data_IF_554681148164
#
_entry.id   IF_554681148164
#
_cell.length_a   1.000
_cell.length_b   1.000
_cell.length_c   1.000
_cell.angle_alpha   90.00
_cell.angle_beta   90.00
_cell.angle_gamma   90.00
#
_symmetry.space_group_name_H-M   'P 1'
#
loop_
_entity.id
_entity.type
_entity.pdbx_description
1 polymer ?
#
# COMPACT_ATOMS: atom_id res chain seq x y z
N UNK A 1 34.54 -5.45 16.49
CA UNK A 1 32.89 -5.83 17.46
C UNK A 1 31.87 -4.96 16.28
N UNK A 2 31.28 -5.86 15.76
CA UNK A 2 29.76 -5.04 15.47
C UNK A 2 28.92 -5.87 16.62
N UNK A 3 28.13 -5.39 17.11
CA UNK A 3 26.91 -5.39 17.84
C UNK A 3 26.39 -6.07 16.80
N UNK A 4 25.50 -7.03 17.11
CA UNK A 4 24.64 -7.95 16.56
C UNK A 4 23.31 -7.04 17.26
N UNK A 5 22.93 -6.31 16.07
CA UNK A 5 21.45 -5.44 16.30
C UNK A 5 20.60 -6.88 17.23
N UNK A 6 19.52 -7.12 18.16
CA UNK A 6 19.05 -7.55 18.54
C UNK A 6 18.01 -8.15 17.72
N UNK A 7 17.78 -9.23 17.62
CA UNK A 7 16.40 -9.84 16.73
C UNK A 7 15.28 -9.17 17.10
N UNK A 8 14.50 -8.25 15.99
CA UNK A 8 13.02 -7.87 15.98
C UNK A 8 12.18 -8.54 16.52
N UNK A 9 11.60 -8.68 17.70
CA UNK A 9 10.10 -9.17 18.36
C UNK A 9 9.20 -9.08 17.07
N UNK A 10 8.53 -10.20 16.76
CA UNK A 10 7.65 -10.24 15.75
C UNK A 10 6.63 -9.29 15.82
N UNK A 11 6.09 -9.25 14.88
CA UNK A 11 5.00 -7.52 15.09
C UNK A 11 3.68 -8.92 15.51
N UNK A 12 3.31 -7.96 16.43
CA UNK A 12 1.93 -8.85 17.45
C UNK A 12 0.39 -7.74 16.38
N UNK A 13 0.78 -8.57 15.16
CA UNK A 13 -0.39 -8.71 14.18
C UNK A 13 -2.17 -8.45 14.69
N UNK A 14 -2.64 -7.99 14.38
CA UNK A 14 -4.38 -7.57 14.61
C UNK A 14 -5.03 -9.30 14.79
N UNK A 15 -5.15 -9.70 15.77
CA UNK A 15 -5.85 -11.36 16.10
C UNK A 15 -7.44 -11.20 15.40
N UNK A 16 -7.62 -12.00 14.88
CA UNK A 16 -8.81 -12.68 14.39
C UNK A 16 -10.12 -12.46 15.44
N UNK A 17 -9.86 -12.53 16.37
CA UNK A 17 -10.41 -12.78 17.62
C UNK A 17 -11.13 -11.61 18.11
N UNK A 18 -9.73 -10.40 18.29
CA UNK A 18 -9.94 -9.66 19.09
C UNK A 18 -11.45 -8.63 18.25
N UNK A 19 -12.08 -7.78 19.34
CA UNK A 19 -12.98 -7.03 19.52
C UNK A 19 -12.97 -5.52 19.84
N UNK A 20 -11.92 -5.04 18.80
CA UNK A 20 -11.74 -3.92 19.27
C UNK A 20 -12.86 -3.04 19.13
N UNK A 21 -12.79 -1.66 20.41
CA UNK A 21 -14.27 -0.52 20.81
C UNK A 21 -13.22 0.22 20.69
N UNK A 22 -13.51 1.69 20.46
CA UNK A 22 -13.45 3.06 20.76
C UNK A 22 -12.92 3.90 19.47
N UNK A 23 -12.17 4.51 19.55
CA UNK A 23 -12.08 5.58 18.76
C UNK A 23 -10.83 5.45 18.17
N UNK A 24 -10.18 5.58 17.34
CA UNK A 24 -9.15 5.52 16.65
C UNK A 24 -9.19 6.84 15.17
N UNK A 25 -8.24 7.14 15.25
CA UNK A 25 -7.45 8.06 14.77
C UNK A 25 -6.45 7.30 13.45
N UNK A 26 -7.20 7.79 12.38
CA UNK A 26 -6.27 7.21 11.24
C UNK A 26 -5.42 8.10 10.74
N UNK A 27 -3.83 7.88 10.59
CA UNK A 27 -2.83 8.48 10.29
C UNK A 27 -2.56 8.91 8.60
N UNK A 28 -2.13 9.83 8.38
CA UNK A 28 -1.45 9.84 6.91
C UNK A 28 -0.43 11.19 7.09
N UNK A 29 1.02 10.73 6.99
CA UNK A 29 1.66 12.21 6.47
C UNK A 29 1.51 13.19 7.56
N UNK A 30 1.38 12.68 9.07
CA UNK A 30 1.24 13.63 9.84
C UNK A 30 -0.23 14.32 9.88
N UNK A 31 -1.00 14.17 9.04
CA UNK A 31 -2.10 14.56 8.99
C UNK A 31 -3.38 13.56 10.02
N UNK A 32 -4.32 13.26 10.23
CA UNK A 32 -5.94 12.59 10.74
C UNK A 32 -6.96 12.50 10.12
N UNK A 33 -6.89 12.43 8.57
CA UNK A 33 -8.27 12.31 8.03
C UNK A 33 -9.52 11.64 7.87
N UNK A 34 -9.20 10.84 8.54
CA UNK A 34 -10.69 10.17 9.69
C UNK A 34 -10.39 9.84 10.78
N UNK A 35 -11.64 9.87 11.28
CA UNK A 35 -11.63 9.32 12.94
C UNK A 35 -12.97 8.12 12.67
N UNK A 36 -12.34 7.19 13.39
CA UNK A 36 -13.58 5.91 13.17
C UNK A 36 -13.84 5.67 14.63
N UNK A 37 -15.02 5.38 15.18
CA UNK A 37 -15.83 4.83 16.01
C UNK A 37 -16.40 3.49 16.02
N UNK A 38 -15.49 2.52 16.87
CA UNK A 38 -16.44 1.01 16.65
C UNK A 38 -16.92 0.84 17.90
N UNK A 39 -17.87 0.05 17.75
CA UNK A 39 -18.97 -0.34 18.94
C UNK A 39 -19.38 -1.70 18.55
N UNK A 40 -19.71 -2.36 19.39
CA UNK A 40 -19.89 -3.92 19.48
C UNK A 40 -21.40 -4.00 20.24
N UNK A 41 -22.75 -3.88 19.66
CA UNK A 41 -23.52 -3.97 20.61
C UNK A 41 -24.08 -5.71 20.38
N UNK A 42 -23.46 -6.21 19.66
CA UNK A 42 -23.72 -7.86 19.21
C UNK A 42 -22.73 -8.48 18.57
N UNK A 43 -22.90 -9.53 17.53
CA UNK A 43 -21.93 -10.26 17.31
C UNK A 43 -21.10 -9.55 15.94
N UNK A 44 -21.56 -8.36 15.59
CA UNK A 44 -21.21 -7.66 14.80
C UNK A 44 -20.97 -6.18 15.07
N UNK A 45 -19.98 -5.69 14.56
CA UNK A 45 -19.39 -4.48 14.68
C UNK A 45 -19.96 -2.97 14.15
N UNK A 46 -20.61 -1.97 14.82
CA UNK A 46 -21.07 -0.79 14.14
C UNK A 46 -20.14 0.12 13.86
N UNK A 47 -19.43 0.24 12.75
CA UNK A 47 -18.72 1.27 12.56
C UNK A 47 -18.58 2.38 12.03
N UNK A 48 -18.43 4.00 12.85
CA UNK A 48 -18.76 5.06 11.96
C UNK A 48 -17.35 5.52 11.81
N UNK A 49 -17.38 6.27 10.30
CA UNK A 49 -15.87 6.83 9.85
C UNK A 49 -16.45 8.49 9.66
N UNK A 50 -15.77 9.36 10.66
CA UNK A 50 -15.96 10.82 10.29
C UNK A 50 -14.52 11.18 9.42
N UNK A 51 -14.99 12.43 8.64
CA UNK A 51 -13.91 13.10 8.25
C UNK A 51 -13.49 14.05 9.09
N UNK A 52 -12.12 14.16 8.73
CA UNK A 52 -11.51 15.49 9.36
C UNK A 52 -12.01 16.69 8.38
N UNK A 53 -12.07 17.91 9.51
CA UNK A 53 -12.92 19.69 9.05
C UNK A 53 -11.08 20.44 8.72
N UNK A 54 -10.28 19.67 9.32
CA UNK A 54 -8.60 20.46 8.85
C UNK A 54 -7.81 19.53 8.66
N UNK A 55 -6.92 19.85 7.60
CA UNK A 55 -6.11 18.91 7.18
C UNK A 55 -4.62 19.88 7.36
N UNK A 56 -4.03 20.68 8.15
CA UNK A 56 -2.80 21.30 8.00
C UNK A 56 -2.98 21.61 9.49
N UNK A 57 -2.32 21.53 10.38
CA UNK A 57 -1.20 22.68 11.66
C UNK A 57 -1.75 22.61 12.62
N UNK A 58 -3.22 22.52 12.84
CA UNK A 58 -3.63 22.44 14.21
C UNK A 58 -3.13 20.91 15.43
N UNK A 59 -2.98 21.21 16.61
CA UNK A 59 -2.82 19.68 17.22
C UNK A 59 -3.37 18.99 17.52
N UNK A 60 -4.71 19.13 17.48
CA UNK A 60 -6.29 18.56 17.39
C UNK A 60 -7.21 18.64 16.52
N UNK A 61 -6.92 17.53 15.74
CA UNK A 61 -8.14 17.14 14.58
C UNK A 61 -8.83 17.55 15.38
N UNK A 62 -10.03 18.41 14.46
CA UNK A 62 -11.23 18.26 14.41
C UNK A 62 -12.11 17.51 13.36
N UNK A 63 -13.38 17.05 13.35
CA UNK A 63 -14.31 15.90 12.83
C UNK A 63 -15.43 16.42 12.19
N UNK A 64 -15.78 16.19 11.40
CA UNK A 64 -17.26 16.39 10.86
C UNK A 64 -18.43 15.37 12.02
N UNK A 65 -19.54 16.24 12.36
CA UNK A 65 -20.56 16.28 13.66
C UNK A 65 -21.43 14.52 13.42
N UNK A 66 -21.34 14.36 12.04
CA UNK A 66 -21.82 13.38 11.34
C UNK A 66 -21.36 12.48 10.62
N UNK A 67 -21.26 10.87 10.61
CA UNK A 67 -20.43 10.27 9.70
C UNK A 67 -20.76 9.76 8.79
N UNK A 68 -19.49 10.12 8.30
CA UNK A 68 -20.07 10.40 6.42
C UNK A 68 -20.21 8.21 5.71
N UNK A 69 -19.31 8.14 6.25
CA UNK A 69 -19.69 5.93 6.00
C UNK A 69 -20.33 5.38 7.30
N UNK A 70 -20.85 4.66 7.23
CA UNK A 70 -21.24 3.55 8.27
C UNK A 70 -21.52 2.18 7.31
N UNK A 71 -21.51 1.08 8.80
CA UNK A 71 -20.22 0.12 8.33
C UNK A 71 -21.02 -1.28 9.27
N UNK A 72 -21.80 -2.70 9.03
CA UNK A 72 -21.53 -3.60 9.68
C UNK A 72 -20.48 -4.13 9.95
N UNK A 73 -20.00 -4.74 10.46
CA UNK A 73 -18.49 -6.04 10.08
C UNK A 73 -18.65 -6.86 10.70
N UNK A 74 -18.15 -8.14 10.49
CA UNK A 74 -18.05 -9.52 11.11
C UNK A 74 -16.66 -9.34 12.04
N UNK A 75 -15.61 -8.42 11.43
CA UNK A 75 -14.47 -8.13 12.36
C UNK A 75 -13.89 -7.35 11.74
N UNK A 76 -13.02 -6.43 12.68
CA UNK A 76 -12.46 -5.19 12.54
C UNK A 76 -11.17 -5.15 13.54
N UNK A 77 -10.18 -5.18 12.35
CA UNK A 77 -8.87 -5.00 12.00
C UNK A 77 -8.11 -3.98 12.33
N UNK A 78 -7.57 -3.69 13.78
CA UNK A 78 -7.55 -2.40 14.18
C UNK A 78 -5.67 -2.39 13.55
N UNK A 79 -4.95 -1.45 12.67
CA UNK A 79 -3.53 -1.31 12.40
C UNK A 79 -3.23 -1.17 13.66
N UNK A 80 -1.57 -1.86 13.99
CA UNK A 80 -1.03 -1.47 15.24
C UNK A 80 0.35 -1.33 14.28
N UNK A 81 1.50 -0.56 14.89
CA UNK A 81 2.65 -0.06 14.92
C UNK A 81 3.78 -0.75 16.24
N UNK A 82 4.23 -2.06 15.72
CA UNK A 82 5.10 -2.63 17.12
C UNK A 82 6.12 -1.99 17.51
N UNK A 83 6.93 -1.02 16.07
CA UNK A 83 7.91 -0.34 16.62
C UNK A 83 7.79 1.27 17.27
N UNK A 84 6.66 1.65 17.54
CA UNK A 84 6.28 2.82 18.00
C UNK A 84 5.39 2.66 19.11
N UNK A 85 4.63 1.75 18.89
CA UNK A 85 4.17 1.22 20.37
C UNK A 85 1.98 1.87 19.89
N UNK A 86 1.17 1.72 21.09
CA UNK A 86 0.24 2.50 21.51
C UNK A 86 -0.30 3.29 20.89
N UNK A 87 0.64 4.49 20.87
CA UNK A 87 0.54 6.34 20.58
C UNK A 87 -0.01 6.01 18.58
N UNK A 88 0.40 4.76 18.05
CA UNK A 88 -0.14 4.47 16.81
C UNK A 88 -1.13 3.54 16.37
N UNK A 89 -1.59 2.76 17.27
CA UNK A 89 -2.92 1.88 17.28
C UNK A 89 -4.19 2.43 16.73
N UNK A 90 -4.69 1.73 15.86
CA UNK A 90 -5.86 2.81 14.92
C UNK A 90 -5.12 3.59 13.47
N UNK A 91 -4.19 3.60 13.58
CA UNK A 91 -3.45 4.51 12.42
C UNK A 91 -4.13 4.22 11.02
N UNK A 92 -4.80 2.85 11.27
CA UNK A 92 -5.61 2.50 9.59
C UNK A 92 -6.53 1.26 10.39
N UNK A 93 -7.41 1.38 9.86
CA UNK A 93 -8.64 0.15 10.20
C UNK A 93 -8.69 -0.98 8.80
N UNK A 94 -9.41 -2.15 9.21
CA UNK A 94 -9.66 -2.93 8.00
C UNK A 94 -10.56 -3.62 8.32
N UNK A 95 -11.73 -3.18 8.08
CA UNK A 95 -12.59 -4.16 8.30
C UNK A 95 -13.18 -5.64 7.62
N UNK A 96 -13.92 -6.53 8.19
CA UNK A 96 -14.47 -7.46 6.99
C UNK A 96 -16.13 -7.56 7.49
N UNK A 97 -16.36 -7.21 6.28
CA UNK A 97 -18.15 -6.63 6.26
C UNK A 97 -18.77 -7.71 5.32
N UNK A 98 -18.40 -9.39 5.40
CA UNK A 98 -19.40 -10.44 5.13
C UNK A 98 -18.12 -10.95 4.17
N UNK A 99 -18.31 -12.21 3.83
CA UNK A 99 -17.61 -12.93 2.87
C UNK A 99 -16.20 -13.14 2.54
N UNK A 100 -15.85 -12.81 1.62
CA UNK A 100 -13.92 -12.03 1.24
C UNK A 100 -14.49 -10.80 0.52
N UNK A 101 -15.51 -9.85 1.18
CA UNK A 101 -15.64 -8.94 1.17
C UNK A 101 -15.06 -7.58 2.27
N UNK A 102 -14.06 -6.87 1.75
CA UNK A 102 -13.37 -6.17 2.71
C UNK A 102 -13.35 -4.67 2.90
N UNK A 103 -13.59 -3.71 3.98
CA UNK A 103 -13.43 -2.08 3.71
C UNK A 103 -12.21 -1.72 4.56
N UNK A 104 -10.98 -0.95 3.82
CA UNK A 104 -9.53 -0.55 4.04
C UNK A 104 -10.17 1.15 4.36
N UNK A 105 -9.46 1.52 5.76
CA UNK A 105 -9.81 2.76 6.14
C UNK A 105 -8.44 2.74 6.53
N UNK A 106 -7.58 4.21 5.16
CA UNK A 106 -6.66 4.84 5.50
C UNK A 106 -6.56 6.03 5.13
N UNK A 107 -5.42 6.20 4.26
CA UNK A 107 -4.78 7.73 3.20
C UNK A 107 -6.38 8.08 2.75
N UNK A 108 -7.32 6.36 1.89
CA UNK A 108 -8.13 6.33 1.21
C UNK A 108 -9.38 5.52 1.89
N UNK A 109 -10.65 5.88 1.97
CA UNK A 109 -11.35 4.24 2.13
C UNK A 109 -12.26 4.03 0.97
N UNK A 110 -11.98 2.45 0.72
CA UNK A 110 -11.93 1.42 -0.58
C UNK A 110 -12.15 0.27 0.12
N UNK A 111 -13.12 -0.54 -0.62
CA UNK A 111 -13.96 -1.40 -0.73
C UNK A 111 -12.93 -2.73 -1.75
N UNK A 112 -12.57 -3.31 -1.29
CA UNK A 112 -12.26 -4.66 -2.13
C UNK A 112 -12.50 -6.37 -2.15
N UNK A 113 -12.35 -6.87 -2.73
CA UNK A 113 -13.04 -8.27 -2.85
C UNK A 113 -11.34 -8.90 -2.30
N UNK A 114 -10.94 -10.05 -1.69
CA UNK A 114 -9.70 -10.70 -0.88
C UNK A 114 -9.84 -12.25 -1.57
N UNK A 115 -8.82 -12.57 -2.14
CA UNK A 115 -8.53 -14.23 -2.73
C UNK A 115 -9.12 -15.14 -2.11
N UNK A 116 -8.82 -15.13 -0.58
CA UNK A 116 -9.39 -15.58 0.64
C UNK A 116 -9.26 -15.17 2.19
N UNK A 117 -9.77 -15.43 2.86
CA UNK A 117 -10.36 -14.82 4.43
C UNK A 117 -8.61 -14.08 4.81
N UNK A 118 -9.12 -12.80 5.23
CA UNK A 118 -7.24 -12.44 5.95
C UNK A 118 -7.46 -12.80 7.50
N UNK A 119 -6.51 -13.34 7.58
CA UNK A 119 -6.29 -14.04 8.82
C UNK A 119 -5.22 -13.00 9.59
N UNK A 120 -4.61 -11.98 9.36
CA UNK A 120 -3.53 -11.11 9.87
C UNK A 120 -3.52 -9.68 9.14
N UNK A 121 -3.41 -8.78 10.05
CA UNK A 121 -3.31 -6.90 9.81
C UNK A 121 -1.74 -6.62 10.51
N UNK A 122 -1.14 -5.59 9.87
CA UNK A 122 -0.40 -4.97 10.04
C UNK A 122 -0.24 -3.76 9.31
N UNK A 123 0.28 -2.57 10.14
CA UNK A 123 0.14 -1.06 9.92
C UNK A 123 1.56 -0.54 10.35
N UNK A 124 2.69 -1.03 9.88
CA UNK A 124 3.91 -0.41 10.53
C UNK A 124 3.77 1.35 10.05
N UNK A 125 4.28 2.05 10.76
CA UNK A 125 4.39 3.46 10.88
C UNK A 125 5.90 3.83 10.38
N UNK A 126 5.87 4.32 9.05
CA UNK A 126 7.46 4.70 8.58
C UNK A 126 7.77 6.27 9.33
N UNK A 127 8.99 6.87 8.97
CA UNK A 127 9.47 8.10 8.85
C UNK A 127 8.04 8.78 8.44
N UNK A 128 7.88 10.27 9.22
CA UNK A 128 6.96 11.19 9.09
C UNK A 128 5.77 10.80 9.29
N UNK A 129 5.48 9.67 9.97
CA UNK A 129 3.74 9.33 10.28
C UNK A 129 3.29 8.66 9.37
N UNK A 130 3.46 7.87 8.57
CA UNK A 130 2.71 7.31 6.69
C UNK A 130 2.64 6.00 7.36
N UNK A 131 1.39 4.97 7.39
CA UNK A 131 0.87 4.27 7.37
C UNK A 131 1.39 2.90 6.13
N UNK A 132 2.00 1.48 6.85
CA UNK A 132 2.73 0.94 5.81
C UNK A 132 1.48 -0.65 6.04
N UNK A 133 0.11 -0.26 6.26
CA UNK A 133 -0.65 -1.46 6.00
C UNK A 133 -0.75 -2.72 4.96
N UNK A 134 -0.82 -3.59 5.44
CA UNK A 134 -1.01 -4.53 4.93
C UNK A 134 -1.47 -5.95 5.53
N UNK A 135 -2.38 -6.78 4.56
CA UNK A 135 -2.60 -7.71 5.29
C UNK A 135 -2.38 -9.48 4.86
N UNK A 136 -2.58 -10.20 5.26
CA UNK A 136 -2.27 -12.08 4.58
C UNK A 136 -3.43 -12.53 5.01
N UNK A 137 -3.94 -12.96 3.61
CA UNK A 137 -4.84 -14.49 3.68
C UNK A 137 -4.37 -15.94 4.18
N UNK A 138 -5.42 -16.47 4.07
CA UNK A 138 -5.36 -18.07 4.57
C UNK A 138 -4.29 -18.75 3.81
N UNK A 139 -4.02 -18.32 2.64
CA UNK A 139 -3.60 -18.67 1.33
C UNK A 139 -1.82 -18.27 0.97
N UNK A 140 -1.82 -17.15 1.65
CA UNK A 140 -0.40 -16.62 1.86
C UNK A 140 -0.12 -15.39 0.97
N UNK A 141 -1.08 -14.78 0.69
CA UNK A 141 -1.28 -14.07 -0.38
C UNK A 141 -1.61 -12.61 0.51
N UNK A 142 -0.30 -11.42 0.06
CA UNK A 142 -0.16 -10.04 0.86
C UNK A 142 -0.73 -8.81 -0.06
N UNK A 143 -1.62 -8.17 0.44
CA UNK A 143 -2.54 -7.03 0.14
C UNK A 143 -1.88 -6.12 0.63
N UNK A 144 -1.05 -4.87 -0.37
CA UNK A 144 -0.58 -3.47 0.10
C UNK A 144 -1.22 -2.65 -0.32
N UNK A 145 -2.22 -2.12 0.54
CA UNK A 145 -3.48 -0.96 0.66
C UNK A 145 -3.18 0.72 -0.07
N UNK A 146 -2.08 0.49 0.16
CA UNK A 146 -1.49 2.40 -0.43
C UNK A 146 -0.88 2.04 -1.70
N UNK A 147 -0.52 0.74 -1.86
CA UNK A 147 0.01 0.58 -3.46
C UNK A 147 -0.78 -0.43 -4.24
N UNK A 148 -1.87 -0.57 -3.49
CA UNK A 148 -3.50 -1.08 -4.65
C UNK A 148 -2.34 -2.32 -4.97
N UNK A 149 -1.67 -3.45 -4.81
CA UNK A 149 -1.48 -4.20 -4.73
C UNK A 149 -1.35 -5.15 -4.19
N UNK A 150 -1.51 -6.52 -4.73
CA UNK A 150 -1.48 -8.33 -4.10
C UNK A 150 -0.57 -9.12 -4.60
N UNK A 151 0.30 -9.27 -3.61
CA UNK A 151 2.00 -10.14 -3.63
C UNK A 151 1.34 -11.43 -3.33
N UNK A 152 1.97 -12.17 -4.45
CA UNK A 152 1.86 -13.80 -4.82
C UNK A 152 2.43 -14.42 -3.57
N UNK A 153 1.41 -15.21 -2.90
CA UNK A 153 2.35 -16.37 -1.53
C UNK A 153 3.67 -16.86 -1.92
N UNK A 154 3.86 -17.32 -3.39
CA UNK A 154 4.97 -17.89 -3.67
C UNK A 154 6.47 -17.03 -3.52
N UNK A 155 6.26 -15.70 -3.81
CA UNK A 155 7.22 -14.51 -2.82
C UNK A 155 7.89 -14.88 -1.51
N UNK A 156 7.13 -15.43 -0.76
CA UNK A 156 7.51 -15.58 0.27
C UNK A 156 8.11 -16.65 0.96
N UNK A 157 9.47 -16.92 1.01
CA UNK A 157 10.05 -18.09 1.69
C UNK A 157 10.19 -18.09 3.36
N UNK A 158 10.21 -16.73 3.90
CA UNK A 158 9.80 -16.37 4.81
C UNK A 158 9.29 -15.11 5.41
N UNK A 159 8.88 -14.94 6.88
CA UNK A 159 8.01 -13.58 7.01
C UNK A 159 9.29 -12.37 7.29
N UNK A 160 8.99 -11.96 6.01
CA UNK A 160 9.42 -10.62 5.77
C UNK A 160 8.60 -9.22 5.65
N UNK A 161 8.71 -8.17 5.60
CA UNK A 161 7.92 -7.09 5.08
C UNK A 161 7.28 -6.66 4.04
N UNK A 162 6.38 -7.16 3.38
CA UNK A 162 5.64 -7.17 1.94
C UNK A 162 6.10 -6.07 1.57
N UNK A 163 6.19 -4.88 2.26
CA UNK A 163 6.66 -3.36 1.52
C UNK A 163 7.99 -3.24 0.99
N UNK A 164 9.00 -3.73 1.74
CA UNK A 164 10.48 -4.10 1.56
C UNK A 164 10.44 -4.50 0.48
N UNK A 165 9.72 -6.19 0.34
CA UNK A 165 9.68 -6.83 -1.23
C UNK A 165 9.34 -6.19 -2.13
N UNK A 166 8.08 -5.57 -2.01
CA UNK A 166 7.57 -4.55 -2.99
C UNK A 166 8.26 -3.76 -3.91
N UNK A 167 8.85 -3.00 -2.80
CA UNK A 167 9.86 -1.70 -3.56
C UNK A 167 11.01 -1.87 -4.06
N UNK A 168 11.69 -3.16 -3.41
CA UNK A 168 12.83 -3.31 -3.50
C UNK A 168 13.05 -4.71 -5.30
N UNK A 169 11.74 -5.84 -5.36
CA UNK A 169 11.74 -5.97 -6.59
C UNK A 169 11.10 -5.05 -7.23
N UNK A 170 10.23 -3.87 -7.22
CA UNK A 170 9.37 -3.17 -8.09
C UNK A 170 10.22 -2.45 -8.87
N UNK A 171 11.42 -2.52 -8.86
CA UNK A 171 13.03 -1.98 -9.72
C UNK A 171 13.07 -2.59 -10.67
N UNK A 172 12.57 -1.83 -12.45
CA UNK A 172 12.78 -2.09 -13.85
C UNK A 172 13.88 -2.02 -14.08
N UNK A 173 14.80 -0.42 -13.76
CA UNK A 173 15.97 -0.13 -13.95
C UNK A 173 16.84 0.98 -13.23
N UNK A 174 17.61 1.31 -12.78
CA UNK A 174 18.38 1.33 -11.84
C UNK A 174 18.01 3.14 -11.46
N UNK A 175 17.60 3.25 -10.15
CA UNK A 175 16.98 4.80 -9.63
C UNK A 175 18.22 5.45 -9.46
N UNK A 176 18.59 6.40 -10.33
CA UNK A 176 19.51 7.04 -10.46
C UNK A 176 19.53 8.40 -9.52
N UNK A 177 18.37 9.03 -8.89
CA UNK A 177 18.63 9.88 -7.64
C UNK A 177 18.71 9.51 -6.54
N UNK A 178 19.34 8.35 -6.56
CA UNK A 178 19.28 7.81 -5.23
C UNK A 178 20.43 7.83 -4.98
N UNK A 179 21.32 7.56 -2.97
CA UNK A 179 22.38 7.77 -3.38
C UNK A 179 22.73 6.79 -2.05
N UNK A 180 23.54 5.68 -2.78
CA UNK A 180 23.80 5.21 -3.78
C UNK A 180 22.62 5.04 -4.96
N UNK A 181 22.71 4.55 -5.93
CA UNK A 181 21.59 4.67 -7.00
C UNK A 181 21.53 2.77 -6.60
N UNK A 182 20.01 2.54 -6.57
CA UNK A 182 18.88 1.51 -6.22
C UNK A 182 18.97 1.16 -7.60
N UNK A 183 19.69 -0.44 -7.97
CA UNK A 183 19.92 -1.03 -8.97
C UNK A 183 18.81 -2.16 -9.09
N UNK A 184 18.80 -2.87 -10.62
CA UNK A 184 17.48 -3.63 -10.46
C UNK A 184 18.17 -5.31 -9.68
N UNK A 185 17.18 -5.32 -8.94
CA UNK A 185 17.70 -7.09 -8.79
C UNK A 185 16.92 -7.86 -9.60
N UNK A 186 16.71 -8.07 -10.64
CA UNK A 186 16.80 -9.33 -11.95
C UNK A 186 16.55 -7.96 -13.40
N UNK A 187 16.82 -8.40 -14.12
CA UNK A 187 17.02 -7.67 -15.47
C UNK A 187 15.47 -8.17 -16.53
N UNK A 188 15.10 -7.54 -16.60
CA UNK A 188 13.49 -7.74 -17.22
C UNK A 188 13.54 -7.02 -18.79
N UNK A 189 14.00 -8.01 -19.50
CA UNK A 189 13.46 -8.36 -20.98
C UNK A 189 14.29 -7.57 -21.88
N UNK A 190 15.85 -7.89 -21.35
CA UNK A 190 16.94 -6.65 -21.07
C UNK A 190 17.23 -5.52 -21.17
N UNK A 191 16.13 -5.31 -20.71
CA UNK A 191 15.79 -3.29 -20.57
C UNK A 191 17.17 -2.84 -19.35
N UNK A 192 18.12 -1.78 -19.48
CA UNK A 192 19.03 -0.99 -18.75
C UNK A 192 18.29 0.39 -18.84
N UNK A 193 17.98 1.09 -19.40
CA UNK A 193 17.68 2.52 -19.12
C UNK A 193 16.10 2.39 -19.76
N UNK A 194 15.58 3.93 -18.88
CA UNK A 194 14.29 4.41 -19.49
C UNK A 194 14.63 5.68 -19.16
N UNK A 195 13.70 6.43 -20.16
CA UNK A 195 13.76 7.74 -20.57
C UNK A 195 12.63 8.25 -21.02
N UNK A 196 12.42 9.65 -20.35
CA UNK A 196 10.93 10.57 -20.78
C UNK A 196 11.71 11.48 -21.37
N UNK A 197 11.46 11.93 -22.77
CA UNK A 197 12.28 13.12 -23.39
C UNK A 197 13.62 12.52 -23.60
N UNK A 198 14.14 13.62 -23.17
CA UNK A 198 15.85 13.36 -22.76
C UNK A 198 16.27 13.39 -21.87
N UNK A 199 15.68 13.31 -20.71
CA UNK A 199 15.48 12.95 -19.29
C UNK A 199 16.12 11.23 -19.15
N UNK A 200 16.70 11.01 -18.48
CA UNK A 200 16.63 9.69 -17.80
C UNK A 200 15.87 9.36 -16.89
N UNK A 201 15.04 8.24 -16.31
CA UNK A 201 14.59 8.19 -15.12
C UNK A 201 14.99 6.62 -14.68
N UNK A 202 14.20 6.36 -13.81
CA UNK A 202 14.46 4.94 -13.17
C UNK A 202 12.68 4.61 -13.05
N UNK A 203 13.15 3.76 -13.89
CA UNK A 203 11.57 2.57 -14.48
C UNK A 203 11.25 1.63 -13.14
N UNK A 204 9.79 1.78 -12.48
CA UNK A 204 9.58 0.80 -11.63
C UNK A 204 8.26 0.40 -11.91
N UNK A 205 7.48 -0.54 -12.14
CA UNK A 205 6.20 -1.22 -11.87
C UNK A 205 5.45 -0.07 -11.36
N UNK A 206 4.13 -0.32 -12.43
CA UNK A 206 3.22 0.34 -11.66
C UNK A 206 1.44 0.40 -11.44
N UNK A 207 1.27 -0.33 -10.79
CA UNK A 207 -0.11 -0.64 -10.52
C UNK A 207 -1.30 -0.52 -11.27
N UNK A 208 -1.31 1.06 -11.76
CA UNK A 208 -2.25 1.68 -12.78
C UNK A 208 -1.39 2.38 -13.91
N UNK A 209 -1.02 1.51 -14.67
CA UNK A 209 0.40 1.97 -16.00
C UNK A 209 -0.35 3.28 -16.94
N UNK A 210 -1.88 2.70 -17.47
CA UNK A 210 -2.29 3.85 -17.51
C UNK A 210 -2.69 5.13 -17.77
N UNK A 211 -3.13 5.30 -16.20
CA UNK A 211 -2.67 6.80 -15.40
C UNK A 211 -1.65 7.36 -15.42
N UNK A 212 -0.58 6.23 -15.02
CA UNK A 212 1.21 6.82 -14.65
C UNK A 212 1.52 7.22 -16.02
N UNK A 213 1.39 6.35 -17.09
CA UNK A 213 1.64 7.01 -18.75
C UNK A 213 1.50 8.41 -18.69
N UNK A 214 -0.56 8.62 -18.40
CA UNK A 214 -1.27 9.95 -18.60
C UNK A 214 -0.89 10.81 -17.94
N UNK A 215 -0.01 10.34 -16.79
CA UNK A 215 0.05 11.82 -15.67
C UNK A 215 1.43 12.02 -16.32
N UNK A 216 2.26 11.87 -17.02
CA UNK A 216 3.99 11.69 -17.59
C UNK A 216 3.91 11.91 -19.05
N UNK A 217 2.87 12.22 -19.44
CA UNK A 217 2.79 12.01 -20.93
C UNK A 217 3.40 13.52 -21.70
N UNK A 218 2.83 14.77 -20.70
CA UNK A 218 3.58 15.86 -21.01
C UNK A 218 4.80 16.33 -20.51
N UNK A 219 5.76 14.90 -19.64
CA UNK A 219 7.32 15.11 -19.96
C UNK A 219 7.65 14.74 -21.22
N UNK A 220 7.00 14.30 -22.08
CA UNK A 220 8.14 14.25 -23.36
C UNK A 220 7.58 12.41 -23.33
N UNK A 221 8.52 12.04 -24.56
CA UNK A 221 8.15 10.50 -25.05
C UNK A 221 8.63 9.33 -23.99
N UNK A 222 7.99 8.85 -24.41
CA UNK A 222 8.78 7.29 -23.43
C UNK A 222 9.61 6.38 -24.23
N UNK A 223 10.95 6.05 -23.60
CA UNK A 223 11.81 4.95 -24.43
C UNK A 223 11.98 4.42 -23.42
N UNK A 224 12.77 2.93 -23.55
CA UNK A 224 13.32 1.97 -23.26
C UNK A 224 15.02 1.94 -23.89
N UNK A 225 16.24 1.24 -23.26
CA UNK A 225 17.50 1.13 -24.04
C UNK A 225 17.41 -0.66 -23.74
N UNK A 226 17.58 -0.92 -24.49
CA UNK A 226 17.88 -2.98 -24.58
C UNK A 226 19.28 -3.38 -24.25
N UNK A 227 19.61 -3.85 -23.56
CA UNK A 227 21.22 -4.76 -23.80
C UNK A 227 22.33 -3.21 -23.76
N UNK A 228 23.35 -4.11 -24.51
CA UNK A 228 24.35 -2.97 -25.28
C UNK A 228 24.11 -2.15 -26.12
N UNK A 229 23.19 -2.25 -26.90
CA UNK A 229 22.74 -1.46 -27.87
C UNK A 229 21.87 -0.39 -27.45
N UNK A 230 22.79 0.92 -28.24
CA UNK A 230 22.88 2.36 -27.67
C UNK A 230 21.11 2.73 -28.51
N UNK A 231 20.57 2.12 -29.09
CA UNK A 231 19.43 2.39 -29.98
C UNK A 231 18.06 2.57 -28.71
N UNK A 232 17.64 4.12 -28.89
CA UNK A 232 16.10 4.37 -27.77
C UNK A 232 15.59 3.60 -28.66
N UNK A 233 14.47 2.87 -28.27
CA UNK A 233 13.15 1.62 -28.45
C UNK A 233 12.25 2.75 -27.99
N UNK A 234 11.00 3.56 -28.74
CA UNK A 234 10.14 4.37 -28.36
C UNK A 234 9.26 3.45 -27.77
N UNK A 235 8.71 3.70 -26.65
CA UNK A 235 7.45 3.31 -26.41
C UNK A 235 5.86 3.66 -26.56
N UNK A 236 4.43 3.21 -27.45
CA UNK A 236 3.61 3.67 -27.64
C UNK A 236 3.19 3.62 -25.89
N UNK A 237 1.64 3.66 -25.68
CA UNK A 237 0.67 3.85 -24.59
C UNK A 237 0.41 2.28 -23.81
N UNK A 238 0.62 1.52 -25.09
CA UNK A 238 -0.07 -0.23 -25.24
C UNK A 238 1.11 -1.00 -25.03
N UNK A 239 2.24 -0.32 -25.44
CA UNK A 239 3.92 -0.74 -24.92
C UNK A 239 4.10 -0.55 -23.64
N UNK A 240 4.03 0.93 -23.20
CA UNK A 240 4.08 0.49 -21.90
C UNK A 240 2.91 -0.16 -20.60
N UNK A 241 1.92 -0.17 -21.51
CA UNK A 241 0.69 -0.64 -19.80
C UNK A 241 0.83 -2.24 -20.20
N UNK A 242 1.39 -2.76 -21.50
CA UNK A 242 2.24 -4.39 -21.73
C UNK A 242 3.22 -4.68 -20.83
N UNK A 243 4.22 -3.74 -20.56
CA UNK A 243 5.61 -3.94 -20.41
C UNK A 243 5.37 -3.85 -18.89
N UNK A 244 4.46 -2.74 -18.33
CA UNK A 244 3.93 -3.21 -16.81
C UNK A 244 3.64 -4.41 -16.37
N UNK A 245 2.37 -5.09 -17.60
CA UNK A 245 1.76 -6.16 -16.98
C UNK A 245 2.56 -6.98 -17.22
N UNK A 246 3.38 -7.50 -17.96
CA UNK A 246 4.26 -8.58 -18.30
C UNK A 246 5.52 -8.79 -17.19
N UNK A 247 5.92 -7.33 -16.53
CA UNK A 247 6.20 -7.07 -15.51
C UNK A 247 5.67 -7.81 -14.17
N UNK A 248 4.61 -7.38 -14.20
CA UNK A 248 3.57 -7.71 -12.60
C UNK A 248 3.86 -9.41 -13.04
N UNK A 249 3.05 -10.15 -13.88
CA UNK A 249 3.24 -11.20 -14.16
C UNK A 249 4.52 -11.72 -13.97
N UNK A 250 5.37 -11.74 -14.42
CA UNK A 250 6.92 -12.16 -14.05
C UNK A 250 7.63 -11.95 -12.29
N UNK A 251 6.85 -10.98 -11.55
CA UNK A 251 7.26 -10.68 -10.59
C UNK A 251 6.03 -11.18 -9.02
N UNK A 252 5.41 -11.82 -10.00
CA UNK A 252 3.85 -12.13 -9.27
C UNK A 252 3.14 -11.22 -8.20
N UNK A 253 3.29 -9.98 -8.78
CA UNK A 253 1.96 -8.70 -8.38
C UNK A 253 1.01 -8.92 -9.50
N UNK A 254 -0.23 -8.49 -8.26
CA UNK A 254 -1.61 -8.39 -9.18
C UNK A 254 -2.11 -6.79 -8.77
N UNK A 255 -2.55 -6.09 -9.48
CA UNK A 255 -3.21 -5.35 -9.22
C UNK A 255 -4.66 -5.52 -8.03
N UNK A 256 -4.39 -4.99 -7.25
CA UNK A 256 -5.73 -5.00 -6.60
C UNK A 256 -7.07 -4.32 -6.74
N UNK A 257 -7.96 -4.42 -7.29
CA UNK A 257 -9.19 -3.71 -8.06
C UNK A 257 -10.10 -3.27 -6.23
N UNK A 258 -9.99 -2.36 -6.57
CA UNK A 258 -11.00 -1.64 -5.61
C UNK A 258 -11.60 -0.62 -5.70
N UNK A 259 -12.60 -0.26 -5.23
CA UNK A 259 -13.81 0.45 -5.04
C UNK A 259 -14.04 1.63 -4.31
N UNK A 260 -13.50 2.69 -4.30
CA UNK A 260 -13.15 4.11 -3.89
C UNK A 260 -14.64 4.38 -3.38
N UNK A 261 -14.52 4.66 -1.67
CA UNK A 261 -15.96 5.01 -1.10
C UNK A 261 -15.87 6.35 -0.48
N UNK A 262 -14.30 7.32 -0.33
CA UNK A 262 -14.39 8.26 0.30
C UNK A 262 -12.61 8.57 0.00
N UNK A 263 -12.51 9.49 -0.70
CA UNK A 263 -11.78 10.31 -1.09
C UNK A 263 -10.93 11.33 0.48
N UNK A 264 -9.83 11.20 0.57
CA UNK A 264 -9.16 12.47 1.26
C UNK A 264 -9.42 13.66 1.18
N UNK A 265 -9.56 14.70 1.75
CA UNK A 265 -9.61 15.42 2.05
C UNK A 265 -8.25 16.20 1.05
N UNK A 266 -8.39 16.52 0.33
CA UNK A 266 -7.18 17.68 -0.47
C UNK A 266 -7.34 18.71 -0.49
#
# INVERSE_FOLDING_TARGET
EAAAEPAQEKPAAASADDKPAGVFHVHDNGGRPFKVEVEWPGPQAEVQVFKSLQYDGDPLPSYEDRACLSFSAERVLVGRCPKHGAIFDGNSVLLHVGGLKYVFIGVVVFAFTAKSRITAYVSRVGNNDVPYPWAVDEQGWRYLMIESVVLSSKLFESDGDPYDLYYDRGVITAQIHTVPPQEPKMQFQGIVEFWIGENRRGLRYQTRPEVDFECRAGQGEFFVVKGDAAAKIKLSKDDYVKLMHDFADEMGFEPLSVETLLERHM
#
